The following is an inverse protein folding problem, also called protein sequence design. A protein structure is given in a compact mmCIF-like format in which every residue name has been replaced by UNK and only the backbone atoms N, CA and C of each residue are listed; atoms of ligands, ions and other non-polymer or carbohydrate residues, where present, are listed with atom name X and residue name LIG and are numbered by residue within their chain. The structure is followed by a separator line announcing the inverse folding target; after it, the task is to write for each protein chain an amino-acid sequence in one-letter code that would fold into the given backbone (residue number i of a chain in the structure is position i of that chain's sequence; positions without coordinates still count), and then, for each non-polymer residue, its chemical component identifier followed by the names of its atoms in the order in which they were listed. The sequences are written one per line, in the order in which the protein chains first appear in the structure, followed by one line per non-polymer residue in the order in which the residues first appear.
data_IF_997119525809
#
_entry.id   IF_997119525809
#
_cell.length_a   1.000
_cell.length_b   1.000
_cell.length_c   1.000
_cell.angle_alpha   90.00
_cell.angle_beta   90.00
_cell.angle_gamma   90.00
#
_symmetry.space_group_name_H-M   'P 1'
#
loop_
_entity.id
_entity.type
_entity.pdbx_description
1 polymer ?
#
# COMPACT_ATOMS: atom_id res chain seq x y z
N UNK A 1 9.13 9.44 -26.54
CA UNK A 1 9.39 7.39 -25.94
C UNK A 1 9.08 7.42 -25.13
N UNK A 2 7.84 6.53 -23.95
CA UNK A 2 7.78 6.51 -22.59
C UNK A 2 8.48 5.40 -21.93
N UNK A 3 9.71 5.90 -21.46
CA UNK A 3 10.96 5.00 -21.46
C UNK A 3 10.98 3.92 -20.72
N UNK A 4 9.71 3.64 -19.93
CA UNK A 4 9.14 2.42 -18.86
C UNK A 4 8.17 1.90 -19.64
N UNK A 5 7.84 1.49 -20.89
CA UNK A 5 6.38 1.19 -21.47
C UNK A 5 7.44 -0.30 -22.07
N UNK A 6 8.56 -0.02 -22.08
CA UNK A 6 9.22 -1.43 -22.62
C UNK A 6 10.05 -2.39 -21.39
N UNK A 7 9.88 -1.91 -20.32
CA UNK A 7 11.02 -2.07 -19.08
C UNK A 7 10.19 -3.59 -18.25
N UNK A 8 11.01 -3.64 -17.33
CA UNK A 8 10.87 -5.06 -16.34
C UNK A 8 11.24 -3.82 -15.21
N UNK A 9 11.15 -3.51 -13.83
CA UNK A 9 11.11 -3.15 -12.65
C UNK A 9 11.26 -3.96 -11.88
N UNK A 10 12.42 -4.23 -11.07
CA UNK A 10 12.13 -5.08 -10.39
C UNK A 10 12.91 -4.57 -8.85
N UNK A 11 12.12 -4.65 -7.34
CA UNK A 11 12.42 -3.88 -6.74
C UNK A 11 12.32 -5.12 -5.51
N UNK A 12 14.00 -5.32 -5.21
CA UNK A 12 14.51 -6.30 -4.02
C UNK A 12 14.46 -5.29 -2.63
N UNK A 13 13.13 -6.08 -1.82
CA UNK A 13 13.25 -5.04 -0.42
C UNK A 13 14.21 -5.82 0.40
N UNK A 14 14.84 -6.95 0.37
CA UNK A 14 15.61 -7.23 1.15
C UNK A 14 17.00 -6.66 1.00
N UNK A 15 17.27 -6.21 -0.15
CA UNK A 15 18.43 -5.87 -0.38
C UNK A 15 18.62 -4.48 -0.46
N UNK A 16 17.44 -3.83 -0.76
CA UNK A 16 16.58 -2.65 -0.65
C UNK A 16 17.57 -2.25 -2.35
N UNK A 17 17.36 -2.88 -2.68
CA UNK A 17 18.31 -2.59 -4.45
C UNK A 17 16.87 -2.45 -5.74
N UNK A 18 16.84 -0.74 -6.68
CA UNK A 18 16.41 -1.58 -8.02
C UNK A 18 16.74 -1.53 -8.96
N UNK A 19 16.18 -2.36 -9.85
CA UNK A 19 16.78 -2.98 -11.02
C UNK A 19 15.69 -2.42 -12.59
N UNK A 20 16.69 -2.23 -13.20
CA UNK A 20 15.75 -1.83 -14.53
C UNK A 20 16.47 -2.48 -15.38
N UNK A 21 15.34 -3.56 -16.05
CA UNK A 21 15.87 -4.45 -17.63
C UNK A 21 15.02 -4.20 -18.43
N UNK A 22 15.30 -4.56 -19.78
CA UNK A 22 14.32 -4.87 -20.71
C UNK A 22 13.55 -5.48 -20.32
N UNK A 23 11.81 -5.80 -20.87
CA UNK A 23 10.54 -6.52 -20.81
C UNK A 23 11.08 -7.79 -21.48
N UNK A 24 11.35 -9.22 -21.18
CA UNK A 24 11.90 -10.27 -21.91
C UNK A 24 10.44 -10.43 -22.69
N UNK A 25 10.86 -10.99 -23.86
CA UNK A 25 10.15 -11.92 -24.66
C UNK A 25 9.17 -12.97 -25.08
N UNK A 26 9.66 -13.71 -23.70
CA UNK A 26 8.96 -14.70 -22.92
C UNK A 26 9.03 -15.17 -21.69
N UNK A 27 8.34 -14.90 -21.22
CA UNK A 27 8.14 -15.55 -19.40
C UNK A 27 8.42 -16.92 -19.39
N UNK A 28 9.59 -16.14 -18.02
CA UNK A 28 10.49 -17.81 -17.31
C UNK A 28 9.58 -18.17 -16.82
N UNK A 29 9.58 -19.57 -16.41
CA UNK A 29 8.86 -20.17 -15.40
C UNK A 29 9.26 -19.57 -14.38
N UNK A 30 7.58 -19.13 -13.51
CA UNK A 30 7.89 -18.47 -12.57
C UNK A 30 8.29 -19.49 -11.42
N UNK A 31 9.28 -18.38 -10.35
CA UNK A 31 9.71 -18.95 -8.84
C UNK A 31 8.65 -19.66 -8.23
N UNK A 32 8.47 -20.52 -7.25
CA UNK A 32 7.33 -21.11 -6.72
C UNK A 32 7.38 -20.04 -5.86
N UNK A 33 6.12 -19.51 -4.91
CA UNK A 33 5.65 -18.43 -3.82
C UNK A 33 5.59 -17.31 -4.61
N UNK A 34 5.65 -17.16 -6.22
CA UNK A 34 5.40 -16.33 -7.09
C UNK A 34 3.97 -15.80 -7.03
N UNK A 35 3.12 -14.80 -6.72
CA UNK A 35 2.05 -14.41 -7.22
C UNK A 35 1.77 -13.26 -8.16
N UNK A 36 1.41 -13.19 -9.61
CA UNK A 36 0.93 -12.92 -10.13
C UNK A 36 -0.32 -11.87 -10.38
N UNK A 37 -0.06 -10.65 -10.67
CA UNK A 37 -1.22 -9.56 -10.36
C UNK A 37 -1.31 -8.83 -12.06
N UNK A 38 -2.47 -8.70 -12.17
CA UNK A 38 -2.74 -8.06 -13.21
C UNK A 38 -2.91 -6.56 -13.26
N UNK A 39 -2.29 -5.41 -14.23
CA UNK A 39 -2.44 -4.00 -13.85
C UNK A 39 -2.91 -3.62 -15.17
N UNK A 40 -3.43 -2.56 -15.14
CA UNK A 40 -4.09 -1.58 -15.65
C UNK A 40 -3.57 0.06 -15.61
N UNK A 41 -3.28 0.37 -17.19
CA UNK A 41 -2.68 1.75 -16.91
C UNK A 41 -3.92 2.15 -16.75
N UNK A 42 -3.99 3.65 -15.98
CA UNK A 42 -4.72 4.50 -15.84
C UNK A 42 -3.82 5.68 -15.54
N UNK A 43 -3.92 6.83 -16.75
CA UNK A 43 -3.65 8.52 -16.59
C UNK A 43 -2.01 8.73 -16.21
N UNK A 44 -1.47 7.73 -16.60
CA UNK A 44 -0.13 7.31 -16.38
C UNK A 44 0.23 6.41 -14.98
N UNK A 45 -0.62 5.98 -14.69
CA UNK A 45 -0.31 5.14 -13.38
C UNK A 45 -1.11 3.78 -13.84
N UNK A 46 0.44 3.05 -13.11
CA UNK A 46 -0.17 1.20 -12.72
C UNK A 46 -1.54 1.10 -11.42
N UNK A 47 -2.89 0.88 -11.95
CA UNK A 47 -3.62 0.09 -10.88
C UNK A 47 -4.35 -1.56 -11.06
N UNK A 48 -4.31 -2.39 -9.84
CA UNK A 48 -4.58 -3.33 -9.86
C UNK A 48 -6.00 -3.57 -10.38
N UNK A 49 -6.06 -4.81 -11.12
CA UNK A 49 -7.21 -4.85 -12.06
C UNK A 49 -8.39 -5.79 -11.19
N UNK A 50 -8.28 -6.44 -10.06
CA UNK A 50 -8.86 -7.01 -9.60
C UNK A 50 -8.51 -6.95 -7.52
N UNK A 51 -9.53 -6.03 -7.16
CA UNK A 51 -9.10 -6.12 -5.32
C UNK A 51 -10.25 -6.31 -4.94
N UNK A 52 -10.26 -6.30 -3.55
CA UNK A 52 -11.71 -6.74 -2.88
C UNK A 52 -11.55 -6.52 -1.41
N UNK A 53 -12.63 -6.05 -0.45
CA UNK A 53 -12.18 -5.68 0.74
C UNK A 53 -13.62 -6.53 1.00
N UNK A 54 -13.26 -7.74 2.17
CA UNK A 54 -14.61 -8.98 1.76
C UNK A 54 -14.94 -9.18 0.19
N UNK A 55 -16.44 -8.79 0.30
CA UNK A 55 -17.40 -9.05 -1.02
C UNK A 55 -17.66 -7.76 -2.01
N UNK A 56 -16.73 -6.51 -1.27
CA UNK A 56 -17.14 -5.29 -2.08
C UNK A 56 -15.48 -5.14 -2.75
N UNK A 57 -15.92 -4.39 -4.10
CA UNK A 57 -14.60 -4.31 -4.76
C UNK A 57 -14.27 -2.76 -4.48
N UNK A 58 -12.77 -2.98 -4.38
CA UNK A 58 -11.74 -1.47 -4.39
C UNK A 58 -10.91 -1.36 -5.34
N UNK A 59 -10.47 0.20 -5.27
CA UNK A 59 -9.66 -0.07 -6.58
C UNK A 59 -8.00 0.37 -5.90
N UNK A 60 -6.92 -0.14 -6.33
CA UNK A 60 -5.49 -0.17 -5.10
C UNK A 60 -4.50 0.13 -6.67
N UNK A 61 -3.85 1.28 -6.11
CA UNK A 61 -2.90 1.93 -6.67
C UNK A 61 -1.57 1.16 -5.87
N UNK A 62 -0.80 0.77 -6.80
CA UNK A 62 0.79 0.68 -6.41
C UNK A 62 1.75 1.70 -6.48
N UNK A 63 2.30 1.78 -5.41
CA UNK A 63 3.00 3.08 -5.30
C UNK A 63 4.21 3.06 -4.13
N UNK A 64 5.48 2.73 -4.97
CA UNK A 64 7.15 2.64 -4.16
C UNK A 64 7.34 4.38 -3.46
N UNK A 65 6.67 5.13 -3.69
CA UNK A 65 6.92 6.50 -3.10
C UNK A 65 6.48 6.79 -2.27
N UNK A 66 5.39 6.14 -1.96
CA UNK A 66 4.45 6.41 -0.56
C UNK A 66 5.02 5.67 0.70
N UNK A 67 5.25 6.20 1.69
CA UNK A 67 5.95 5.62 2.75
C UNK A 67 4.91 4.08 3.72
N UNK A 68 3.42 4.86 3.66
CA UNK A 68 2.70 4.20 4.44
C UNK A 68 1.53 3.80 2.85
N UNK A 69 0.43 3.27 3.28
CA UNK A 69 -0.37 2.86 2.77
C UNK A 69 -1.53 3.62 2.95
N UNK A 70 -2.23 4.20 1.96
CA UNK A 70 -3.31 5.37 2.42
C UNK A 70 -4.91 4.70 1.87
N UNK A 71 -5.89 5.13 2.65
CA UNK A 71 -7.41 4.69 2.04
C UNK A 71 -8.15 6.21 1.67
N UNK A 72 -8.70 6.07 0.93
CA UNK A 72 -9.22 7.49 0.27
C UNK A 72 -10.42 7.31 1.06
N UNK A 73 -11.36 8.95 1.11
CA UNK A 73 -12.53 9.44 1.88
C UNK A 73 -13.99 8.31 1.80
N UNK A 74 -13.79 8.13 0.56
CA UNK A 74 -14.83 7.43 -0.32
C UNK A 74 -14.43 5.42 0.42
N UNK A 75 -13.60 4.85 0.82
CA UNK A 75 -13.28 3.96 1.47
C UNK A 75 -13.57 4.31 2.88
N UNK A 76 -13.29 5.10 3.51
CA UNK A 76 -13.34 5.53 5.26
C UNK A 76 -14.76 5.33 5.02
N UNK A 77 -16.07 6.09 4.29
CA UNK A 77 -17.15 5.98 4.17
C UNK A 77 -18.10 4.89 3.97
N UNK A 78 -17.23 4.29 3.09
CA UNK A 78 -17.62 2.51 3.00
C UNK A 78 -17.82 1.60 3.82
N UNK A 79 -16.54 1.48 4.64
CA UNK A 79 -15.73 0.72 6.15
C UNK A 79 -16.61 1.44 7.18
N UNK A 80 -17.77 0.61 7.82
CA UNK A 80 -18.31 1.16 8.38
C UNK A 80 -17.75 1.23 10.26
N UNK A 81 -17.86 1.50 11.29
CA UNK A 81 -17.15 1.97 12.01
C UNK A 81 -16.71 0.18 12.63
N UNK A 82 -17.13 -0.70 12.33
CA UNK A 82 -17.18 -2.02 13.17
C UNK A 82 -16.17 -2.90 12.50
N UNK A 83 -15.90 -2.58 10.71
CA UNK A 83 -14.87 -3.07 9.79
C UNK A 83 -13.09 -2.21 9.90
N UNK A 84 -13.22 -1.13 10.94
CA UNK A 84 -11.87 -0.54 11.11
C UNK A 84 -11.43 -1.15 12.59
N UNK A 85 -10.53 -1.80 12.88
CA UNK A 85 -10.52 -2.43 14.37
C UNK A 85 -9.32 -1.03 14.25
N UNK A 86 -9.30 -0.55 15.91
CA UNK A 86 -8.53 0.48 16.08
C UNK A 86 -7.60 1.72 15.28
N UNK A 87 -8.76 2.84 16.26
CA UNK A 87 -8.10 4.07 15.56
C UNK A 87 -6.89 4.59 16.30
N UNK A 88 -6.24 4.22 16.07
CA UNK A 88 -4.62 5.95 16.39
C UNK A 88 -4.90 6.55 15.74
N UNK A 89 -5.17 8.30 16.57
CA UNK A 89 -5.04 9.49 15.83
C UNK A 89 -2.98 9.78 15.99
N UNK A 90 -2.90 9.71 15.05
CA UNK A 90 -1.50 9.88 14.72
C UNK A 90 -0.94 10.75 14.60
N UNK A 91 0.06 11.64 14.73
CA UNK A 91 1.01 12.63 13.73
C UNK A 91 1.73 11.89 13.10
N UNK A 92 1.68 12.40 11.60
CA UNK A 92 2.68 12.14 10.53
C UNK A 92 3.61 13.21 10.19
N UNK A 93 4.79 13.35 10.03
CA UNK A 93 6.27 14.51 9.50
C UNK A 93 5.87 13.89 8.23
N UNK A 94 5.66 14.78 7.36
CA UNK A 94 5.78 14.95 6.17
C UNK A 94 7.30 15.05 5.65
N UNK A 95 6.97 14.33 4.02
CA UNK A 95 8.19 15.28 3.33
C UNK A 95 8.57 17.00 3.07
N UNK A 96 7.42 17.39 3.73
CA UNK A 96 7.55 18.89 3.40
C UNK A 96 8.11 19.45 5.08
N UNK A 97 8.11 18.53 6.02
CA UNK A 97 8.15 19.09 7.02
C UNK A 97 6.63 19.31 8.23
N UNK A 98 5.91 18.90 7.67
CA UNK A 98 4.73 19.03 7.76
C UNK A 98 3.87 18.26 8.98
N UNK A 99 3.01 18.41 9.94
CA UNK A 99 2.60 17.60 10.89
C UNK A 99 1.12 17.48 10.31
N UNK A 100 1.36 16.36 10.13
CA UNK A 100 -0.37 15.85 9.98
C UNK A 100 -1.37 14.99 10.75
N UNK A 101 -2.50 15.08 10.87
CA UNK A 101 -3.05 14.05 11.87
C UNK A 101 -4.04 13.01 10.38
N UNK A 102 -3.43 12.00 11.34
CA UNK A 102 -3.92 10.61 10.09
C UNK A 102 -4.54 9.74 10.92
N UNK A 103 -6.11 9.20 10.68
CA UNK A 103 -6.62 7.73 11.15
C UNK A 103 -6.08 6.97 10.93
N UNK A 104 -5.25 6.35 11.44
CA UNK A 104 -4.60 4.78 11.08
C UNK A 104 -5.46 3.47 11.92
N UNK A 105 -5.99 2.79 10.98
CA UNK A 105 -6.65 1.75 11.34
C UNK A 105 -6.20 0.27 10.41
N UNK A 106 -7.20 -0.59 10.71
CA UNK A 106 -6.56 -2.01 10.04
C UNK A 106 -8.09 -2.34 9.45
N UNK A 107 -7.42 -2.68 8.06
CA UNK A 107 -9.12 -3.38 7.28
C UNK A 107 -8.69 -5.05 7.28
N UNK A 108 -9.86 -5.75 7.28
CA UNK A 108 -9.83 -7.24 7.48
C UNK A 108 -10.42 -7.84 6.13
N UNK A 109 -9.63 -9.25 5.53
CA UNK A 109 -10.17 -10.05 4.93
C UNK A 109 -9.77 -8.82 3.59
N UNK A 110 -8.61 -8.55 3.06
CA UNK A 110 -8.28 -7.66 1.98
C UNK A 110 -7.41 -8.61 1.08
N UNK A 111 -8.36 -9.01 -0.66
CA UNK A 111 -7.88 -9.70 -1.46
C UNK A 111 -7.44 -8.54 -2.95
N UNK A 112 -6.17 -8.90 -3.00
CA UNK A 112 -5.44 -8.50 -3.97
C UNK A 112 -5.14 -9.03 -5.31
N UNK A 113 -5.39 -9.43 -6.38
CA UNK A 113 -5.53 -10.50 -7.27
C UNK A 113 -5.61 -11.88 -6.44
N UNK A 114 -4.81 -12.78 -6.51
CA UNK A 114 -5.05 -14.02 -5.59
C UNK A 114 -4.47 -14.02 -4.19
N UNK A 115 -3.56 -12.84 -3.71
CA UNK A 115 -2.66 -12.08 -2.44
C UNK A 115 -4.51 -12.35 -1.64
N UNK A 116 -4.29 -12.63 0.05
CA UNK A 116 -4.98 -12.79 0.69
C UNK A 116 -4.31 -11.90 1.64
N UNK A 117 -5.06 -10.83 2.32
CA UNK A 117 -4.63 -10.24 3.80
C UNK A 117 -5.67 -10.14 4.57
N UNK A 118 -5.26 -10.78 5.72
CA UNK A 118 -6.14 -10.74 6.60
C UNK A 118 -6.27 -9.99 7.47
N UNK A 119 -5.15 -9.03 7.65
CA UNK A 119 -5.21 -7.75 8.43
C UNK A 119 -4.36 -6.73 7.01
N UNK A 120 -4.67 -5.14 6.75
CA UNK A 120 -3.82 -4.58 5.93
C UNK A 120 -3.83 -3.25 6.94
N UNK A 121 -2.94 -2.99 6.88
CA UNK A 121 -2.79 -1.33 7.95
C UNK A 121 -3.03 -0.66 6.56
N UNK A 122 -3.70 0.68 7.22
CA UNK A 122 -4.69 2.01 6.57
C UNK A 122 -4.38 3.15 7.10
N UNK A 123 -4.05 4.51 6.74
CA UNK A 123 -4.27 5.44 6.80
C UNK A 123 -5.33 6.03 6.45
N UNK A 124 -6.08 6.62 6.89
CA UNK A 124 -6.90 7.55 5.94
C UNK A 124 -6.76 9.21 6.10
N UNK A 125 -6.69 9.58 4.48
CA UNK A 125 -6.31 10.89 4.07
C UNK A 125 -6.73 11.05 2.58
N UNK A 126 -6.73 12.72 2.42
CA UNK A 126 -6.92 12.92 1.05
C UNK A 126 -5.27 12.77 0.51
N UNK A 127 -5.29 12.79 -0.84
CA UNK A 127 -4.05 12.21 -1.58
C UNK A 127 -4.53 12.83 -3.34
N UNK A 128 -3.48 13.57 -3.84
CA UNK A 128 -3.64 14.06 -4.86
C UNK A 128 -3.91 12.86 -6.53
N UNK A 129 -2.99 11.50 -6.07
CA UNK A 129 -3.13 10.36 -7.06
C UNK A 129 -4.99 10.42 -7.28
N UNK A 130 -5.72 9.78 -5.69
CA UNK A 130 -7.13 9.96 -6.11
C UNK A 130 -7.99 10.90 -6.75
N UNK A 131 -7.42 11.50 -7.00
CA UNK A 131 -8.06 12.67 -7.84
C UNK A 131 -7.41 12.73 -8.98
N UNK A 132 -6.59 12.96 -9.47
CA UNK A 132 -5.89 12.66 -10.65
C UNK A 132 -6.29 11.47 -11.24
N UNK A 133 -6.64 10.23 -10.62
CA UNK A 133 -6.90 8.77 -11.23
C UNK A 133 -8.66 8.30 -11.61
N UNK A 134 -9.55 9.53 -11.05
CA UNK A 134 -10.62 9.48 -10.55
C UNK A 134 -11.20 8.34 -10.19
N UNK A 135 -10.64 8.32 -8.55
CA UNK A 135 -10.78 7.27 -7.50
C UNK A 135 -11.59 8.45 -6.60
N UNK A 136 -12.01 10.07 -6.59
CA UNK A 136 -11.71 10.68 -5.42
C UNK A 136 -13.62 9.90 -4.83
N UNK A 137 -14.43 9.60 -5.21
CA UNK A 137 -15.66 8.86 -5.24
C UNK A 137 -15.89 7.66 -5.04
N UNK A 138 -14.41 7.14 -5.55
CA UNK A 138 -14.31 5.13 -5.71
C UNK A 138 -13.78 4.78 -4.18
N UNK A 139 -14.41 3.72 -3.67
CA UNK A 139 -13.03 2.90 -2.51
C UNK A 139 -12.03 3.01 -3.07
N UNK A 140 -11.12 3.53 -2.79
CA UNK A 140 -9.77 2.95 -3.35
C UNK A 140 -8.92 3.00 -2.35
N UNK A 141 -7.40 2.36 -2.51
CA UNK A 141 -5.66 2.35 -1.68
C UNK A 141 -4.81 2.83 -2.32
N UNK A 142 -4.03 3.27 -1.68
CA UNK A 142 -2.83 3.26 -2.69
C UNK A 142 -2.12 3.00 -1.51
N UNK A 143 -1.01 1.22 -2.21
CA UNK A 143 -0.47 0.64 -1.75
C UNK A 143 0.91 0.43 -1.20
N UNK A 144 1.76 0.93 0.19
CA UNK A 144 2.60 2.03 0.49
C UNK A 144 3.84 0.62 0.33
N UNK A 145 4.56 1.43 0.79
CA UNK A 145 6.27 0.77 1.49
C UNK A 145 5.72 -0.03 2.52
N UNK A 146 4.99 0.07 3.35
CA UNK A 146 4.72 -0.32 4.43
C UNK A 146 4.13 -2.19 4.39
N UNK A 147 3.13 -2.07 3.34
CA UNK A 147 2.70 -3.07 2.88
C UNK A 147 3.62 -3.74 1.98
N UNK A 148 3.89 -3.06 0.97
CA UNK A 148 4.92 -3.41 -0.01
C UNK A 148 6.16 -4.32 0.44
N UNK A 149 6.93 -3.79 1.42
CA UNK A 149 8.28 -4.36 2.20
C UNK A 149 8.24 -5.91 2.55
N UNK A 150 6.54 -6.26 3.05
CA UNK A 150 6.59 -7.78 3.39
C UNK A 150 6.71 -8.68 2.20
N UNK A 151 6.99 -8.38 0.91
CA UNK A 151 7.51 -9.29 0.11
C UNK A 151 8.87 -8.98 -0.18
N UNK A 152 9.54 -10.42 -0.44
CA UNK A 152 10.80 -10.25 -0.46
C UNK A 152 10.98 -9.26 -1.83
N UNK A 153 10.41 -9.54 -3.06
CA UNK A 153 10.81 -9.18 -4.13
C UNK A 153 9.05 -8.32 -5.06
N UNK A 154 8.99 -7.33 -5.45
CA UNK A 154 8.22 -7.04 -6.21
C UNK A 154 8.71 -6.98 -7.73
N UNK A 155 8.46 -7.57 -8.80
CA UNK A 155 8.82 -6.86 -10.20
C UNK A 155 7.28 -6.34 -10.86
N UNK A 156 7.68 -5.09 -11.88
CA UNK A 156 6.53 -4.73 -12.33
C UNK A 156 7.01 -4.91 -13.69
N UNK A 157 6.41 -5.59 -14.79
CA UNK A 157 6.71 -5.85 -16.01
C UNK A 157 5.47 -4.69 -16.70
N UNK A 158 5.94 -3.66 -17.17
CA UNK A 158 5.25 -2.47 -17.74
C UNK A 158 4.59 -2.74 -19.27
N UNK A 159 4.98 -3.67 -19.69
CA UNK A 159 5.10 -4.00 -21.38
C UNK A 159 4.04 -4.92 -21.30
N UNK A 160 3.96 -5.97 -20.40
CA UNK A 160 2.58 -7.21 -19.81
C UNK A 160 1.78 -6.33 -19.00
N UNK A 161 1.76 -5.65 -18.36
CA UNK A 161 1.14 -4.85 -17.00
C UNK A 161 0.94 -5.95 -16.39
N UNK A 162 1.98 -6.50 -15.82
CA UNK A 162 1.54 -7.64 -14.88
C UNK A 162 2.72 -7.08 -13.51
N UNK A 163 2.03 -6.92 -12.07
CA UNK A 163 3.01 -7.28 -10.86
C UNK A 163 3.02 -8.56 -10.53
N UNK A 164 4.42 -8.92 -10.14
CA UNK A 164 5.12 -10.50 -9.65
C UNK A 164 5.42 -10.03 -8.21
N UNK A 165 5.19 -10.85 -7.04
CA UNK A 165 5.27 -10.63 -5.70
C UNK A 165 6.01 -11.94 -5.61
N UNK A 166 7.25 -12.01 -4.74
CA UNK A 166 7.73 -13.28 -3.97
C UNK A 166 7.48 -13.39 -2.70
N UNK A 167 7.48 -13.91 -1.80
CA UNK A 167 7.67 -14.26 -0.39
C UNK A 167 9.12 -13.92 0.09
N UNK A 168 9.21 -13.58 0.82
CA UNK A 168 10.63 -13.62 2.06
C UNK A 168 11.27 -14.82 1.96
N UNK A 169 12.03 -15.28 1.89
CA UNK A 169 13.16 -16.83 2.27
C UNK A 169 12.21 -16.75 3.99
N UNK A 170 11.87 -18.14 3.82
CA UNK A 170 11.32 -18.66 4.93
C UNK A 170 10.05 -18.33 5.45
N UNK A 171 9.24 -17.41 5.08
CA UNK A 171 7.92 -17.01 4.96
C UNK A 171 6.70 -17.42 4.08
N UNK A 172 5.58 -17.55 5.02
CA UNK A 172 4.40 -18.09 3.45
C UNK A 172 4.10 -16.09 3.41
N UNK A 173 3.59 -16.20 1.72
CA UNK A 173 2.61 -14.83 1.41
C UNK A 173 1.52 -14.24 2.66
N UNK A 174 2.32 -13.91 3.82
CA UNK A 174 1.45 -13.37 4.83
C UNK A 174 2.39 -12.09 5.22
N UNK A 175 1.66 -11.15 5.39
CA UNK A 175 2.60 -9.84 6.12
C UNK A 175 2.26 -10.06 7.57
N UNK A 176 3.27 -9.94 8.55
CA UNK A 176 3.53 -9.90 10.06
C UNK A 176 3.16 -8.79 10.46
N UNK A 177 2.20 -9.27 11.69
CA UNK A 177 1.77 -7.83 12.44
C UNK A 177 3.00 -7.13 12.32
N UNK A 178 2.43 -5.84 11.68
CA UNK A 178 2.72 -4.47 11.90
C UNK A 178 2.76 -3.71 13.38
N UNK A 179 3.94 -3.64 14.09
CA UNK A 179 4.26 -2.79 14.78
C UNK A 179 5.63 -2.14 15.14
N UNK A 180 5.65 -1.30 13.72
CA UNK A 180 6.89 -0.70 13.27
C UNK A 180 6.79 0.81 12.53
N UNK A 181 6.25 1.66 12.85
CA UNK A 181 6.78 2.65 12.45
C UNK A 181 7.09 3.44 13.32
N UNK A 182 8.68 4.24 12.80
CA UNK A 182 9.70 4.44 13.67
C UNK A 182 9.60 5.91 14.56
N UNK A 183 9.92 5.73 15.97
CA UNK A 183 9.76 6.69 16.57
C UNK A 183 8.41 7.53 16.95
N UNK A 184 7.71 7.05 17.38
CA UNK A 184 6.19 7.83 17.89
C UNK A 184 6.69 8.17 19.14
N UNK A 185 7.08 9.78 19.32
CA UNK A 185 7.21 9.67 20.48
C UNK A 185 5.71 10.17 21.00
N UNK A 186 5.49 9.56 21.70
CA UNK A 186 3.88 10.12 22.77
C UNK A 186 4.94 11.43 23.41
N UNK A 187 4.30 12.58 23.06
CA UNK A 187 4.32 13.59 23.72
C UNK A 187 3.10 13.85 24.70
N UNK A 188 2.87 13.25 26.15
CA UNK A 188 1.45 13.26 26.46
C UNK A 188 1.05 14.87 27.17
N UNK A 189 -0.15 14.70 27.17
CA UNK A 189 -1.47 15.37 27.31
C UNK A 189 -0.69 16.33 28.25
N UNK A 190 -0.54 17.56 28.83
CA UNK A 190 -0.32 18.03 30.41
C UNK A 190 -1.77 18.34 31.00
N UNK A 191 -1.68 17.51 31.80
CA UNK A 191 -2.73 17.24 32.97
C UNK A 191 -2.51 19.11 33.70
N UNK A 192 -3.67 20.06 33.24
CA UNK A 192 -3.51 20.67 34.02
C UNK A 192 -3.92 20.82 35.09
N UNK A 193 -3.49 20.84 36.49
CA UNK A 193 -4.08 20.74 37.80
C UNK A 193 -4.31 22.34 38.23
N UNK A 194 -5.28 23.09 38.06
CA UNK A 194 -5.46 23.97 38.96
C UNK A 194 -5.53 23.39 40.37
N UNK A 195 -5.35 24.67 41.11
CA UNK A 195 -5.39 24.25 42.79
C UNK A 195 -4.31 24.26 43.81
N UNK A 196 -3.81 25.48 44.22
CA UNK A 196 -3.13 25.61 45.45
C UNK A 196 -3.45 27.08 46.03
N UNK A 197 -4.26 26.54 46.91
CA UNK A 197 -4.61 27.40 48.48
C UNK A 197 -4.93 29.07 48.25
#
# INVERSE_FOLDING_TARGET
IDQLALQLVTFDFENGEMQMRPSPYRSKRERRGTVSVDLKERRGRLVVSEAMLGSKRIDVILDTGSSITIGNAALARRLGAQELTAFLDLQMLTVTGDLVQIRYGEMKDVRIGSMKFNTLPVAFAEAEPFERLGFSNRPAIILGMDVLRSFGTMTIDFRRREARFTAREGDALQPRDYWGIGSVTRQGTPRGRLGGS
#
